data_IF_149075327176
#
_entry.id   IF_149075327176
#
_cell.length_a   1.000
_cell.length_b   1.000
_cell.length_c   1.000
_cell.angle_alpha   90.00
_cell.angle_beta   90.00
_cell.angle_gamma   90.00
#
_symmetry.space_group_name_H-M   'P 1'
#
loop_
_entity.id
_entity.type
_entity.pdbx_description
1 polymer ?
#
# COMPACT_ATOMS: atom_id res chain seq x y z
N UNK A 1 -4.03 6.26 -11.03
CA UNK A 1 -3.13 5.96 -12.20
C UNK A 1 -3.42 4.63 -12.62
N UNK A 2 -2.85 3.85 -12.52
CA UNK A 2 -3.18 2.17 -12.44
C UNK A 2 -4.36 1.40 -12.88
N UNK A 3 -5.52 2.25 -12.67
CA UNK A 3 -6.47 1.62 -11.98
C UNK A 3 -7.73 2.98 -12.85
N UNK A 4 -7.26 4.27 -13.18
CA UNK A 4 -8.03 5.01 -13.71
C UNK A 4 -8.25 4.65 -15.23
N UNK A 5 -9.36 4.78 -15.60
CA UNK A 5 -9.58 4.40 -17.19
C UNK A 5 -8.54 6.00 -18.37
N UNK A 6 -8.07 4.95 -19.23
CA UNK A 6 -7.45 6.10 -20.62
C UNK A 6 -8.41 6.66 -21.10
N UNK A 7 -8.14 7.66 -21.26
CA UNK A 7 -8.65 9.13 -21.63
C UNK A 7 -9.12 8.40 -23.35
N UNK A 8 -8.67 7.60 -24.48
CA UNK A 8 -9.08 7.45 -25.73
C UNK A 8 -9.63 5.98 -25.72
N UNK A 9 -9.27 5.13 -24.26
CA UNK A 9 -9.87 3.75 -24.09
C UNK A 9 -10.53 3.23 -22.92
N UNK A 10 -11.52 3.40 -22.19
CA UNK A 10 -11.95 3.39 -20.94
C UNK A 10 -11.84 1.96 -20.31
N UNK A 11 -11.57 0.90 -21.38
CA UNK A 11 -11.05 -0.57 -20.82
C UNK A 11 -9.41 -0.44 -20.83
N UNK A 12 -8.70 0.24 -20.77
CA UNK A 12 -7.36 0.26 -20.50
C UNK A 12 -6.69 1.21 -19.24
N UNK A 13 -5.88 1.10 -18.56
CA UNK A 13 -5.65 1.68 -17.38
C UNK A 13 -5.08 3.10 -18.10
N UNK A 14 -5.27 4.22 -17.58
CA UNK A 14 -3.95 5.47 -17.60
C UNK A 14 -2.64 4.89 -18.23
N UNK A 15 -2.07 4.07 -17.87
CA UNK A 15 -1.11 3.80 -16.87
C UNK A 15 -0.52 2.43 -17.17
N UNK A 16 0.73 1.87 -17.97
CA UNK A 16 1.19 0.57 -17.28
C UNK A 16 2.13 0.20 -16.11
N UNK A 17 2.06 -0.45 -15.92
CA UNK A 17 3.07 -0.99 -14.55
C UNK A 17 4.61 -0.68 -14.72
N UNK A 18 5.32 -0.52 -15.80
CA UNK A 18 6.53 -0.20 -16.32
C UNK A 18 6.67 1.22 -16.20
N UNK A 19 5.63 2.42 -16.14
CA UNK A 19 5.43 3.60 -16.32
C UNK A 19 5.69 4.22 -15.02
N UNK A 20 5.50 3.81 -14.10
CA UNK A 20 5.13 4.16 -12.79
C UNK A 20 6.38 4.65 -12.28
N UNK A 21 7.77 3.99 -12.57
CA UNK A 21 8.88 4.49 -12.15
C UNK A 21 9.63 6.01 -13.12
N UNK A 22 9.57 5.72 -14.19
CA UNK A 22 9.39 7.02 -15.06
C UNK A 22 8.62 7.87 -14.31
N UNK A 23 7.74 8.04 -14.23
CA UNK A 23 6.56 8.91 -13.02
C UNK A 23 7.22 9.62 -11.87
N UNK A 24 7.41 8.54 -11.33
CA UNK A 24 7.92 9.18 -9.98
C UNK A 24 9.48 9.65 -10.24
N UNK A 25 10.61 9.36 -11.12
CA UNK A 25 11.99 10.22 -11.60
C UNK A 25 11.07 11.31 -12.03
N UNK A 26 10.38 11.95 -13.13
CA UNK A 26 10.11 12.91 -13.37
C UNK A 26 9.37 13.82 -13.17
N UNK A 27 8.75 13.43 -11.70
CA UNK A 27 7.14 14.39 -10.65
C UNK A 27 8.19 13.99 -9.18
N UNK A 28 8.45 13.01 -8.89
CA UNK A 28 8.77 13.46 -7.13
C UNK A 28 10.01 14.06 -7.04
N UNK A 29 10.54 14.87 -7.82
CA UNK A 29 11.55 16.13 -7.61
C UNK A 29 10.60 17.13 -7.46
N UNK A 30 10.00 17.59 -7.86
CA UNK A 30 9.06 18.47 -8.11
C UNK A 30 7.89 18.26 -7.41
N UNK A 31 7.46 17.51 -6.57
CA UNK A 31 6.35 17.46 -5.54
C UNK A 31 7.48 17.29 -4.87
N UNK A 32 8.12 17.11 -4.11
CA UNK A 32 8.92 17.03 -2.90
C UNK A 32 10.25 17.88 -3.37
N UNK A 33 10.25 18.74 -3.94
CA UNK A 33 11.72 20.26 -3.99
C UNK A 33 12.57 19.94 -2.72
N UNK A 34 13.69 19.44 -3.12
CA UNK A 34 15.01 18.74 -2.15
C UNK A 34 15.71 20.76 -2.26
N UNK A 35 15.37 21.42 -1.03
CA UNK A 35 15.59 22.63 -1.10
C UNK A 35 17.30 22.97 -1.26
N UNK A 36 17.76 23.67 -1.85
CA UNK A 36 19.06 23.82 -1.62
C UNK A 36 19.03 25.18 -1.14
N UNK A 37 18.31 25.91 -1.65
CA UNK A 37 17.63 27.48 -1.04
C UNK A 37 18.23 28.03 0.42
N UNK A 38 18.84 28.83 0.72
CA UNK A 38 19.25 29.56 1.86
C UNK A 38 18.24 30.31 2.47
N UNK A 39 18.31 30.64 3.92
CA UNK A 39 17.25 31.52 4.05
C UNK A 39 17.51 33.02 3.84
N UNK A 40 18.08 33.44 3.20
CA UNK A 40 18.37 34.85 1.98
C UNK A 40 17.28 34.76 0.83
N UNK A 41 16.58 33.37 0.48
CA UNK A 41 16.45 33.56 -0.71
C UNK A 41 14.57 33.66 -0.75
N UNK A 42 14.09 33.58 0.80
CA UNK A 42 12.74 33.71 0.88
C UNK A 42 12.17 35.57 0.44
N UNK A 43 11.35 35.45 -0.48
CA UNK A 43 11.25 36.90 -1.26
C UNK A 43 10.15 37.32 -0.43
N UNK A 44 8.78 36.59 0.66
CA UNK A 44 7.80 36.86 0.82
C UNK A 44 7.83 36.86 2.35
N UNK A 45 7.07 37.54 3.31
CA UNK A 45 6.58 37.01 5.04
C UNK A 45 5.91 36.00 4.66
N UNK A 46 4.84 35.67 3.90
CA UNK A 46 4.36 33.95 4.00
C UNK A 46 4.98 33.17 3.96
N UNK A 47 5.95 33.25 2.89
CA UNK A 47 6.64 31.96 2.82
C UNK A 47 7.88 31.86 3.79
N UNK A 48 8.04 33.05 4.63
CA UNK A 48 8.70 32.70 6.14
C UNK A 48 7.28 32.22 6.88
N UNK A 49 6.48 32.44 7.25
CA UNK A 49 5.08 31.83 8.20
C UNK A 49 5.22 30.36 7.57
N UNK A 50 5.18 30.12 6.03
CA UNK A 50 4.93 28.68 6.01
C UNK A 50 5.80 27.76 6.10
N UNK A 51 7.30 28.57 5.96
CA UNK A 51 8.54 27.46 6.19
C UNK A 51 8.85 27.23 8.11
N UNK A 52 7.62 28.19 8.76
CA UNK A 52 7.68 27.37 10.32
C UNK A 52 6.10 26.92 10.92
N UNK A 53 5.64 27.35 9.91
CA UNK A 53 3.82 26.61 10.42
C UNK A 53 3.21 26.01 9.71
N UNK A 54 4.02 25.72 8.36
CA UNK A 54 3.09 24.87 7.54
C UNK A 54 3.48 23.76 7.41
N UNK A 55 3.12 22.56 6.38
CA UNK A 55 3.79 21.51 6.58
C UNK A 55 5.19 21.90 5.18
N UNK A 56 5.54 20.86 5.20
CA UNK A 56 6.92 20.91 4.49
C UNK A 56 7.02 21.32 3.13
N UNK A 57 5.73 20.44 2.47
CA UNK A 57 5.19 21.20 1.19
C UNK A 57 3.82 21.55 0.68
N UNK A 58 4.04 22.79 0.20
CA UNK A 58 2.54 23.02 -0.47
C UNK A 58 1.48 22.13 -1.03
N UNK A 59 1.81 21.48 -1.96
CA UNK A 59 1.58 20.41 -2.33
C UNK A 59 0.49 20.92 -3.71
N UNK A 60 0.69 21.91 -4.01
CA UNK A 60 0.18 23.07 -5.34
C UNK A 60 0.61 22.05 -6.41
N UNK A 61 2.01 21.76 -6.91
CA UNK A 61 2.14 20.91 -8.14
C UNK A 61 1.10 19.20 -8.35
N UNK A 62 1.65 18.75 -6.54
CA UNK A 62 0.96 17.25 -7.12
C UNK A 62 -0.76 17.62 -7.07
N UNK A 63 -1.44 18.19 -6.73
CA UNK A 63 -2.68 19.19 -7.07
C UNK A 63 -2.98 18.95 -8.98
N UNK A 64 -2.35 19.89 -9.37
CA UNK A 64 -2.34 20.37 -10.58
C UNK A 64 -2.32 18.84 -11.52
N UNK A 65 -0.97 18.37 -10.91
CA UNK A 65 -0.63 17.09 -11.95
C UNK A 65 -1.59 16.23 -11.46
N UNK A 66 -2.42 15.62 -11.04
CA UNK A 66 -3.18 14.64 -10.22
C UNK A 66 -4.82 15.22 -11.08
N UNK A 67 -4.38 16.71 -11.66
CA UNK A 67 -5.94 16.86 -11.92
C UNK A 67 -5.47 17.19 -13.49
N UNK A 68 -4.30 17.04 -14.08
CA UNK A 68 -4.23 17.09 -15.80
C UNK A 68 -4.53 15.69 -16.05
N UNK A 69 -3.60 14.58 -15.12
CA UNK A 69 -4.09 13.28 -15.29
C UNK A 69 -5.49 12.21 -15.43
N UNK A 70 -6.18 12.70 -14.12
CA UNK A 70 -7.36 12.39 -13.95
C UNK A 70 -8.42 12.71 -14.01
N UNK A 71 -8.14 14.02 -14.46
CA UNK A 71 -9.54 14.87 -14.69
C UNK A 71 -10.65 15.12 -13.69
N UNK A 72 -11.94 15.21 -14.75
CA UNK A 72 -13.42 14.38 -13.51
C UNK A 72 -13.65 13.16 -13.43
N UNK A 73 -12.07 12.43 -13.81
CA UNK A 73 -12.88 10.99 -13.36
C UNK A 73 -13.28 10.66 -11.71
N UNK A 74 -14.33 10.11 -11.66
CA UNK A 74 -14.68 9.92 -10.50
C UNK A 74 -14.51 8.23 -9.87
N UNK A 75 -14.32 8.21 -8.64
CA UNK A 75 -14.14 6.64 -7.79
C UNK A 75 -14.65 5.33 -9.13
N UNK A 76 -16.13 5.63 -9.11
CA UNK A 76 -16.90 4.63 -9.42
C UNK A 76 -16.52 4.07 -11.00
N UNK A 77 -15.64 5.00 -11.77
CA UNK A 77 -15.01 4.82 -13.23
C UNK A 77 -13.88 4.23 -13.25
N UNK A 78 -13.55 3.79 -12.10
CA UNK A 78 -12.29 2.78 -12.00
C UNK A 78 -12.41 1.69 -12.77
N UNK A 79 -11.20 1.35 -13.64
CA UNK A 79 -11.67 -0.32 -14.30
C UNK A 79 -11.51 -1.27 -13.13
N UNK A 80 -10.83 -1.50 -12.12
CA UNK A 80 -11.34 -2.69 -11.13
C UNK A 80 -11.50 -1.77 -10.12
N UNK A 81 -12.15 -2.67 -8.95
CA UNK A 81 -11.96 -2.66 -7.51
C UNK A 81 -11.02 -2.05 -7.18
N UNK A 82 -11.13 -0.76 -6.82
CA UNK A 82 -10.15 0.23 -5.37
C UNK A 82 -10.51 0.36 -3.99
N UNK A 83 -9.93 0.31 -3.01
CA UNK A 83 -10.27 0.27 -1.96
C UNK A 83 -8.81 1.07 -1.31
N UNK A 84 -8.96 2.38 -0.71
CA UNK A 84 -8.28 3.48 -0.59
C UNK A 84 -8.17 3.87 0.74
N UNK A 85 -7.59 3.97 1.72
CA UNK A 85 -7.52 4.21 3.25
C UNK A 85 -7.59 5.84 3.20
N UNK A 86 -7.94 6.47 4.18
CA UNK A 86 -7.94 8.26 4.10
C UNK A 86 -8.45 7.84 5.65
N UNK A 87 -8.37 8.86 6.52
CA UNK A 87 -8.78 9.47 7.65
C UNK A 87 -9.21 10.95 7.80
N UNK A 88 -10.48 11.14 8.43
CA UNK A 88 -11.25 12.38 8.39
C UNK A 88 -11.28 12.91 9.57
N UNK A 89 -9.95 14.10 9.85
CA UNK A 89 -9.99 14.69 10.77
C UNK A 89 -11.29 15.46 11.63
N UNK A 90 -12.52 15.89 10.84
CA UNK A 90 -13.08 16.73 11.40
C UNK A 90 -14.28 15.48 11.63
N UNK A 91 -14.37 14.22 11.51
CA UNK A 91 -15.01 13.12 12.26
C UNK A 91 -13.85 12.17 13.06
N UNK A 92 -12.64 12.20 13.36
CA UNK A 92 -12.07 11.43 13.92
C UNK A 92 -12.24 10.08 13.69
N UNK A 93 -12.62 9.67 12.66
CA UNK A 93 -12.70 8.58 11.96
C UNK A 93 -11.93 7.92 10.81
N UNK A 94 -11.98 6.62 10.56
CA UNK A 94 -10.79 6.41 9.21
C UNK A 94 -12.42 5.98 7.87
N UNK A 95 -11.45 6.94 6.88
CA UNK A 95 -12.79 6.26 5.88
C UNK A 95 -12.24 5.85 4.83
N UNK A 96 -12.69 4.68 4.19
CA UNK A 96 -12.07 3.54 3.47
C UNK A 96 -13.04 4.23 1.81
N UNK A 97 -12.35 5.00 0.96
CA UNK A 97 -12.43 4.60 -0.34
C UNK A 97 -12.65 3.46 -1.32
N UNK A 98 -13.69 3.15 -1.65
CA UNK A 98 -13.95 1.91 -1.96
C UNK A 98 -14.83 2.27 -3.88
N UNK A 99 -15.11 1.48 -5.20
CA UNK A 99 -14.98 1.18 -6.32
C UNK A 99 -16.85 1.16 -6.31
N UNK A 100 -16.70 -0.14 -5.69
CA UNK A 100 -18.12 -0.79 -4.99
C UNK A 100 -18.84 0.71 -4.13
N UNK A 101 -18.77 1.15 -3.39
CA UNK A 101 -19.29 2.16 -2.54
C UNK A 101 -20.13 3.26 -3.14
N UNK A 102 -18.69 3.97 -4.12
CA UNK A 102 -19.02 4.55 -5.26
C UNK A 102 -20.19 3.90 -6.23
N UNK A 103 -20.31 3.37 -6.38
CA UNK A 103 -21.12 2.31 -7.61
C UNK A 103 -22.78 2.24 -6.71
N UNK A 104 -23.00 2.71 -5.82
CA UNK A 104 -24.43 2.54 -4.86
C UNK A 104 -24.50 4.14 -4.61
N UNK A 105 -23.80 5.07 -4.49
CA UNK A 105 -23.99 6.26 -3.20
C UNK A 105 -23.14 7.28 -4.11
N UNK A 106 -23.76 8.13 -4.91
CA UNK A 106 -22.96 9.39 -5.47
C UNK A 106 -22.67 10.13 -4.60
N UNK A 107 -22.99 9.99 -3.21
CA UNK A 107 -22.43 11.13 -2.06
C UNK A 107 -20.86 10.26 -1.64
N UNK A 108 -21.13 9.26 -2.13
CA UNK A 108 -19.32 8.39 -1.75
C UNK A 108 -18.62 8.11 -3.23
N UNK A 109 -18.83 9.18 -4.40
CA UNK A 109 -18.94 8.97 -5.77
C UNK A 109 -17.33 10.48 -5.74
N UNK A 110 -16.44 10.64 -5.21
CA UNK A 110 -15.68 11.63 -5.65
C UNK A 110 -15.08 11.87 -6.85
N UNK A 111 -14.27 12.87 -6.70
CA UNK A 111 -13.23 12.93 -8.00
C UNK A 111 -12.09 12.00 -7.51
N UNK A 112 -11.49 11.16 -8.42
CA UNK A 112 -10.12 10.39 -8.26
C UNK A 112 -8.86 11.73 -7.94
N UNK A 113 -9.05 12.83 -8.35
CA UNK A 113 -8.16 13.64 -7.94
C UNK A 113 -8.33 14.27 -6.21
N UNK A 114 -9.55 14.03 -5.96
CA UNK A 114 -9.49 14.38 -4.12
C UNK A 114 -9.36 13.04 -3.42
N UNK A 115 -9.51 11.60 -3.82
CA UNK A 115 -9.18 10.72 -3.39
C UNK A 115 -7.39 10.52 -3.19
N UNK A 116 -6.83 11.04 -4.57
CA UNK A 116 -5.32 10.50 -4.04
C UNK A 116 -4.66 11.75 -3.35
N UNK A 117 -5.30 13.17 -3.48
CA UNK A 117 -4.87 13.93 -2.37
C UNK A 117 -5.31 13.68 -1.08
N UNK A 118 -6.00 13.05 -0.82
CA UNK A 118 -6.59 12.98 0.31
C UNK A 118 -5.58 11.67 0.92
N UNK A 119 -5.23 10.48 0.16
CA UNK A 119 -4.64 9.42 0.87
C UNK A 119 -2.96 9.64 0.77
N UNK A 120 -2.84 10.76 0.10
CA UNK A 120 -1.38 11.37 0.14
C UNK A 120 -1.25 12.05 1.55
N UNK A 121 -1.99 12.78 1.36
CA UNK A 121 -2.05 13.83 2.83
C UNK A 121 -1.50 13.72 3.96
N UNK A 122 -0.07 13.48 4.07
CA UNK A 122 0.69 12.71 5.26
C UNK A 122 0.85 13.97 6.42
N UNK A 123 0.56 14.16 7.40
CA UNK A 123 1.22 14.94 8.39
C UNK A 123 2.13 15.37 8.25
N UNK A 124 2.45 16.74 8.74
CA UNK A 124 3.76 17.63 8.76
C UNK A 124 4.68 17.85 7.30
N UNK A 125 4.29 17.03 6.52
CA UNK A 125 4.70 16.59 4.70
C UNK A 125 3.93 17.96 3.61
N UNK A 126 2.64 17.39 3.60
CA UNK A 126 1.41 18.03 2.81
C UNK A 126 -0.03 18.95 4.06
N UNK A 127 -0.46 18.97 3.21
CA UNK A 127 -1.71 20.01 3.87
C UNK A 127 -2.72 18.93 3.62
N UNK A 128 -3.78 19.04 4.53
CA UNK A 128 -4.93 18.42 4.57
C UNK A 128 -5.40 18.93 3.65
N UNK A 129 -6.66 17.69 2.97
CA UNK A 129 -7.47 18.25 1.49
C UNK A 129 -8.67 18.08 2.08
N UNK A 130 -9.23 19.32 1.89
CA UNK A 130 -11.15 19.65 1.88
C UNK A 130 -11.68 20.12 0.64
N UNK A 131 -12.59 18.73 0.61
CA UNK A 131 -13.46 18.77 -0.66
C UNK A 131 -14.89 18.54 -0.31
N UNK A 132 -15.47 18.48 -1.34
CA UNK A 132 -17.33 18.00 -1.44
C UNK A 132 -17.40 16.92 -2.60
N UNK A 133 -18.05 15.76 -2.00
CA UNK A 133 -18.44 15.32 -3.54
C UNK A 133 -20.39 15.23 -3.65
N UNK A 134 -20.24 14.91 -5.28
CA UNK A 134 -21.22 15.19 -6.23
C UNK A 134 -22.20 14.40 -5.11
N UNK A 135 -23.77 15.08 -5.14
CA UNK A 135 -24.99 14.66 -4.26
C UNK A 135 -24.53 14.56 -2.90
N UNK A 136 -23.33 15.53 -2.56
CA UNK A 136 -23.35 15.43 -0.95
C UNK A 136 -23.01 16.85 -0.76
N UNK A 137 -23.35 17.05 0.76
CA UNK A 137 -23.60 18.49 1.27
C UNK A 137 -22.63 18.16 2.28
N UNK A 138 -21.75 16.93 2.36
CA UNK A 138 -20.22 16.86 3.58
C UNK A 138 -19.36 17.39 2.55
N UNK A 139 -18.80 18.25 3.64
CA UNK A 139 -17.64 18.67 3.46
C UNK A 139 -16.66 17.36 4.07
N UNK A 140 -15.24 16.88 3.37
CA UNK A 140 -14.78 15.87 3.38
C UNK A 140 -13.09 16.72 3.87
N UNK A 141 -12.78 15.99 4.93
CA UNK A 141 -11.51 16.90 5.80
C UNK A 141 -10.30 15.80 5.79
N UNK A 142 -9.63 15.77 5.05
CA UNK A 142 -8.92 14.04 4.56
C UNK A 142 -7.60 14.37 5.09
N UNK A 143 -7.15 13.28 6.06
CA UNK A 143 -5.78 13.15 5.95
C UNK A 143 -5.05 11.51 5.29
N UNK A 144 -4.14 11.61 4.97
CA UNK A 144 -3.38 10.50 4.71
C UNK A 144 -4.15 8.98 5.12
N UNK A 145 -3.90 8.17 4.43
CA UNK A 145 -4.34 6.58 4.92
C UNK A 145 -3.53 5.84 6.12
N UNK A 146 -2.44 6.15 5.98
CA UNK A 146 -1.01 5.48 6.61
C UNK A 146 -1.59 6.07 7.75
N UNK A 147 -2.40 6.84 8.59
CA UNK A 147 -2.32 7.11 9.90
C UNK A 147 -2.90 6.13 10.58
N UNK A 148 -4.33 5.26 9.45
CA UNK A 148 -5.07 4.53 10.34
C UNK A 148 -4.51 2.97 9.42
N UNK A 149 -4.43 2.69 8.26
CA UNK A 149 -4.02 1.50 7.62
C UNK A 149 -2.93 1.67 6.61
N UNK A 150 -1.22 1.74 7.05
CA UNK A 150 -0.49 1.68 6.40
C UNK A 150 -0.03 0.68 5.40
N UNK A 151 -0.41 -0.68 5.98
CA UNK A 151 -0.15 -1.77 4.93
C UNK A 151 -1.95 -1.92 4.98
N UNK A 152 -2.43 -1.99 4.08
CA UNK A 152 -4.10 -1.71 3.47
C UNK A 152 -4.02 -3.19 3.61
N UNK A 153 -3.71 -4.33 3.80
CA UNK A 153 -3.48 -5.57 3.31
C UNK A 153 -5.01 -6.33 3.84
N UNK A 154 -4.88 -6.14 5.40
CA UNK A 154 -6.22 -6.75 6.20
C UNK A 154 -7.51 -5.68 5.80
N UNK A 155 -7.09 -4.43 5.73
CA UNK A 155 -8.35 -3.58 5.01
C UNK A 155 -9.04 -3.98 3.84
N UNK A 156 -8.06 -4.84 3.04
CA UNK A 156 -8.61 -4.82 1.23
C UNK A 156 -9.26 -6.42 1.80
N UNK A 157 -8.50 -6.93 2.56
CA UNK A 157 -9.28 -8.75 2.89
C UNK A 157 -10.35 -8.14 3.69
N UNK A 158 -10.73 -7.34 4.72
CA UNK A 158 -11.82 -7.19 4.97
C UNK A 158 -13.29 -6.56 3.78
N UNK A 159 -12.49 -5.53 3.41
CA UNK A 159 -13.32 -4.43 2.46
C UNK A 159 -13.84 -5.58 1.15
N UNK A 160 -13.07 -6.30 0.49
CA UNK A 160 -13.49 -7.35 -0.65
C UNK A 160 -14.92 -8.69 0.12
N UNK A 161 -14.01 -8.66 1.34
CA UNK A 161 -15.11 -9.92 1.97
C UNK A 161 -16.97 -8.72 2.22
N UNK A 162 -16.75 -8.05 2.53
CA UNK A 162 -18.14 -6.41 2.60
C UNK A 162 -18.54 -6.37 1.02
N UNK A 163 -18.05 -6.62 0.29
CA UNK A 163 -18.21 -6.46 -1.25
C UNK A 163 -19.06 -6.86 -1.84
N UNK A 164 -18.36 -8.36 -1.71
CA UNK A 164 -19.27 -9.32 -1.89
C UNK A 164 -20.31 -9.91 -1.81
N UNK A 165 -20.87 -9.53 -0.37
CA UNK A 165 -22.54 -9.44 -0.01
C UNK A 165 -22.86 -8.56 -0.30
N UNK A 166 -22.43 -7.47 -0.90
CA UNK A 166 -22.84 -6.01 -1.45
C UNK A 166 -23.49 -6.10 -2.01
N UNK A 167 -22.47 -6.84 -2.90
CA UNK A 167 -22.92 -7.03 -5.08
C UNK A 167 -23.87 -8.35 -5.22
N UNK A 168 -23.57 -9.07 -3.99
CA UNK A 168 -24.90 -10.08 -4.02
C UNK A 168 -26.05 -9.57 -3.69
N UNK A 169 -26.48 -8.37 -3.00
CA UNK A 169 -27.73 -7.90 -2.69
C UNK A 169 -27.77 -6.90 -3.98
N UNK A 170 -27.48 -6.45 -4.74
CA UNK A 170 -27.48 -5.80 -5.62
C UNK A 170 -27.46 -6.32 -7.02
N UNK A 171 -27.23 -7.61 -7.29
CA UNK A 171 -27.25 -8.63 -8.01
C UNK A 171 -28.49 -8.77 -8.88
N UNK A 172 -28.29 -8.29 -10.37
CA UNK A 172 -29.76 -8.34 -11.15
C UNK A 172 -29.82 -9.30 -11.52
N UNK A 173 -31.32 -10.08 -11.88
CA UNK A 173 -31.08 -11.53 -12.12
C UNK A 173 -30.22 -12.36 -13.28
N UNK A 174 -29.25 -11.29 -14.23
CA UNK A 174 -28.82 -11.84 -15.14
C UNK A 174 -27.34 -12.21 -14.62
N UNK A 175 -27.23 -11.54 -13.56
CA UNK A 175 -25.53 -11.67 -12.77
C UNK A 175 -25.59 -12.39 -11.78
N UNK A 176 -27.04 -12.75 -10.91
CA UNK A 176 -27.06 -13.23 -9.46
C UNK A 176 -26.18 -14.45 -9.99
N UNK A 177 -26.54 -15.18 -11.08
CA UNK A 177 -25.76 -16.63 -10.67
C UNK A 177 -24.00 -16.68 -10.43
N UNK A 178 -23.95 -15.91 -11.30
CA UNK A 178 -22.08 -14.90 -11.19
C UNK A 178 -21.87 -14.56 -9.88
N UNK A 179 -22.83 -13.68 -9.36
CA UNK A 179 -22.09 -13.05 -7.59
C UNK A 179 -22.26 -13.91 -6.88
N UNK A 180 -23.55 -14.97 -7.09
CA UNK A 180 -23.62 -16.50 -5.64
C UNK A 180 -22.32 -17.49 -6.03
N UNK A 181 -21.38 -17.54 -7.50
CA UNK A 181 -20.59 -18.76 -7.52
C UNK A 181 -19.55 -17.85 -6.98
N UNK A 182 -19.10 -16.39 -6.83
CA UNK A 182 -18.33 -16.00 -6.45
C UNK A 182 -18.31 -16.34 -4.72
N UNK A 183 -17.36 -17.00 -4.79
CA UNK A 183 -17.34 -17.86 -3.16
C UNK A 183 -15.93 -17.24 -2.29
N UNK A 184 -15.85 -16.75 -1.65
CA UNK A 184 -14.91 -16.48 -0.61
C UNK A 184 -13.95 -17.07 -0.06
N UNK A 185 -14.01 -18.34 -0.59
CA UNK A 185 -13.37 -19.45 0.11
C UNK A 185 -11.64 -19.67 -0.25
N UNK A 186 -11.19 -18.95 -1.44
CA UNK A 186 -9.73 -18.20 -1.40
C UNK A 186 -9.63 -17.14 -1.98
N UNK A 187 -8.44 -16.71 -1.25
CA UNK A 187 -8.06 -15.95 -1.65
C UNK A 187 -6.36 -15.84 -1.98
N UNK A 188 -6.04 -15.21 -3.52
CA UNK A 188 -4.71 -15.04 -3.86
C UNK A 188 -4.09 -13.44 -3.32
N UNK A 189 -3.40 -13.46 -2.60
CA UNK A 189 -2.58 -11.97 -2.13
C UNK A 189 -1.59 -11.62 -2.42
N UNK A 190 -0.96 -10.57 -3.61
CA UNK A 190 0.15 -10.12 -2.99
C UNK A 190 0.24 -8.82 -2.52
N UNK A 191 0.71 -8.64 -1.50
CA UNK A 191 0.85 -7.45 -0.91
C UNK A 191 2.40 -6.76 -1.39
N UNK A 192 2.69 -5.54 -1.71
CA UNK A 192 4.12 -4.82 -1.13
C UNK A 192 3.90 -3.94 -0.79
N UNK A 193 5.54 -3.98 -0.40
CA UNK A 193 5.89 -2.81 0.40
C UNK A 193 6.98 -1.98 0.36
N UNK A 194 7.03 -0.70 0.59
CA UNK A 194 7.67 0.57 0.12
C UNK A 194 9.27 0.35 0.93
N UNK A 195 10.03 -0.76 1.59
CA UNK A 195 10.67 -0.85 2.23
C UNK A 195 10.56 -0.62 4.15
N UNK A 196 11.53 -0.76 4.66
CA UNK A 196 11.45 -0.05 6.16
C UNK A 196 12.78 -0.04 6.70
N UNK A 197 12.90 0.62 7.80
CA UNK A 197 14.11 1.04 8.11
C UNK A 197 14.35 0.32 9.97
N UNK A 198 14.42 -0.68 9.87
CA UNK A 198 14.23 -1.44 11.32
C UNK A 198 15.66 -1.77 11.68
N UNK A 199 16.84 -0.48 11.89
CA UNK A 199 17.62 -0.68 12.43
C UNK A 199 17.73 -1.06 14.10
N UNK A 200 17.50 -2.28 14.36
CA UNK A 200 17.60 -2.70 16.06
C UNK A 200 18.41 -1.53 16.63
N UNK A 201 18.08 -0.70 17.67
CA UNK A 201 18.65 0.36 18.24
C UNK A 201 18.10 1.69 17.50
N UNK A 202 17.72 1.84 16.54
CA UNK A 202 17.53 3.19 15.85
C UNK A 202 17.33 4.14 17.54
N UNK A 203 16.20 3.70 18.28
CA UNK A 203 15.99 4.62 19.70
C UNK A 203 16.41 3.60 20.90
N UNK A 204 16.91 4.23 22.08
CA UNK A 204 16.66 3.38 23.45
C UNK A 204 16.41 4.56 24.22
N UNK A 205 15.57 3.96 25.50
CA UNK A 205 14.58 4.39 26.49
C UNK A 205 15.78 5.44 27.15
N UNK A 206 17.23 4.96 27.70
CA UNK A 206 17.61 5.88 28.17
C UNK A 206 18.51 7.26 27.41
N UNK A 207 17.96 7.53 26.16
CA UNK A 207 18.03 8.60 24.83
C UNK A 207 16.37 9.07 25.00
N UNK A 208 15.14 8.33 24.62
CA UNK A 208 14.20 8.65 24.77
C UNK A 208 13.21 8.96 25.95
N UNK A 209 13.53 8.76 26.99
CA UNK A 209 13.47 9.31 28.42
C UNK A 209 13.34 10.89 28.54
N UNK A 210 14.47 11.43 27.69
CA UNK A 210 15.16 12.42 27.79
C UNK A 210 14.04 13.18 26.76
N UNK A 211 13.52 13.21 25.60
CA UNK A 211 12.70 13.78 24.64
C UNK A 211 11.87 15.02 24.96
N UNK A 212 11.69 15.89 25.10
CA UNK A 212 10.57 16.72 24.94
C UNK A 212 9.02 17.00 24.00
N UNK A 213 8.12 17.49 23.23
CA UNK A 213 7.38 17.11 22.20
C UNK A 213 7.88 17.31 20.94
N UNK A 214 9.16 18.45 20.74
CA UNK A 214 9.68 18.89 19.68
C UNK A 214 10.63 17.68 19.27
N UNK A 215 11.15 16.60 20.34
CA UNK A 215 11.96 15.70 19.97
C UNK A 215 11.21 14.10 19.42
N UNK A 216 10.33 13.95 19.67
CA UNK A 216 9.50 12.99 19.36
C UNK A 216 8.48 13.44 18.16
N UNK A 217 8.35 14.71 17.61
CA UNK A 217 7.65 15.24 16.24
C UNK A 217 8.67 15.31 15.42
N UNK A 218 10.18 15.41 15.95
CA UNK A 218 11.30 16.37 14.68
C UNK A 218 12.50 15.86 15.35
N UNK A 219 12.66 15.06 14.81
CA UNK A 219 14.54 14.68 15.33
C UNK A 219 15.24 14.51 14.03
N UNK A 220 16.86 14.64 13.88
CA UNK A 220 17.55 14.25 13.00
C UNK A 220 16.85 14.18 11.35
N UNK A 221 15.90 15.40 11.17
CA UNK A 221 15.28 14.90 9.96
C UNK A 221 13.81 13.79 9.68
N UNK A 222 14.17 13.12 10.35
CA UNK A 222 12.65 12.19 10.80
C UNK A 222 11.54 12.93 11.95
N UNK A 223 10.42 12.01 11.65
CA UNK A 223 9.30 12.21 13.15
C UNK A 223 9.03 11.07 13.89
N UNK A 224 10.16 10.66 14.66
CA UNK A 224 9.69 9.86 14.91
C UNK A 224 8.58 9.13 15.84
N UNK A 225 7.49 9.56 16.49
CA UNK A 225 6.20 9.12 16.84
C UNK A 225 5.16 8.80 15.28
N UNK A 226 5.71 9.68 14.25
CA UNK A 226 4.95 9.13 12.71
C UNK A 226 5.93 7.58 12.34
N UNK A 227 7.10 7.30 12.55
CA UNK A 227 7.90 6.79 11.98
C UNK A 227 7.31 5.13 12.49
N UNK A 228 7.32 5.36 14.41
CA UNK A 228 6.78 4.17 15.14
C UNK A 228 5.35 4.07 14.97
N UNK A 229 4.16 4.90 15.22
CA UNK A 229 3.14 4.69 15.11
C UNK A 229 3.01 3.53 13.61
N UNK A 230 3.68 4.16 12.62
CA UNK A 230 3.26 4.22 10.89
C UNK A 230 4.21 2.38 10.62
N UNK A 231 5.06 1.87 11.11
CA UNK A 231 5.88 0.86 11.57
C UNK A 231 5.11 -0.36 12.35
N UNK A 232 4.57 0.40 13.22
CA UNK A 232 3.93 -0.83 14.17
C UNK A 232 2.54 -1.25 13.61
N UNK A 233 1.88 -0.68 12.98
CA UNK A 233 0.51 -0.60 11.93
C UNK A 233 0.65 -1.48 10.80
N UNK A 234 1.47 -0.96 10.28
CA UNK A 234 2.38 -2.14 9.17
C UNK A 234 2.37 -3.72 9.88
N UNK A 235 3.06 -3.52 10.78
CA UNK A 235 3.66 -5.25 11.14
C UNK A 235 2.31 -5.51 11.93
N UNK A 236 1.71 -5.08 12.58
CA UNK A 236 0.68 -5.86 13.43
C UNK A 236 -0.44 -5.89 11.69
N UNK A 237 -0.37 -5.63 10.91
CA UNK A 237 -1.18 -6.34 9.87
C UNK A 237 -0.39 -7.32 9.47
N UNK A 238 0.85 -7.17 8.94
CA UNK A 238 2.04 -8.70 8.51
C UNK A 238 1.19 -9.88 9.89
N UNK A 239 1.43 -9.40 10.72
CA UNK A 239 1.11 -10.65 11.73
C UNK A 239 -0.17 -11.16 11.78
N UNK A 240 -0.66 -10.53 11.46
CA UNK A 240 -2.60 -11.06 11.70
C UNK A 240 -2.56 -11.57 10.32
N UNK A 241 -1.70 -11.51 9.12
CA UNK A 241 -2.38 -11.49 7.75
C UNK A 241 -1.69 -12.93 7.36
N UNK A 242 -0.06 -13.30 8.09
CA UNK A 242 0.73 -13.92 8.68
C UNK A 242 0.14 -15.08 9.38
N UNK A 243 -1.07 -14.83 10.20
CA UNK A 243 -1.74 -15.90 11.02
C UNK A 243 -2.37 -16.47 10.41
N UNK A 244 -3.30 -15.86 9.36
CA UNK A 244 -4.32 -15.86 8.81
C UNK A 244 -3.93 -17.42 8.03
N UNK A 245 -2.60 -16.84 6.96
CA UNK A 245 -2.57 -17.60 6.10
C UNK A 245 -1.52 -18.73 6.67
N UNK A 246 -0.62 -18.83 7.56
CA UNK A 246 0.42 -18.99 7.87
C UNK A 246 -0.23 -20.33 9.53
N UNK A 247 -1.20 -20.37 10.21
CA UNK A 247 -1.35 -20.88 11.18
C UNK A 247 -2.86 -21.59 10.70
N UNK A 248 -3.99 -21.09 9.83
CA UNK A 248 -4.85 -21.41 9.58
C UNK A 248 -4.65 -22.79 8.42
N UNK A 249 -3.36 -23.08 7.35
CA UNK A 249 -2.87 -23.52 6.90
C UNK A 249 -2.41 -24.80 7.63
N UNK A 250 -1.57 -24.68 8.56
CA UNK A 250 -0.81 -25.85 9.22
C UNK A 250 -2.02 -26.53 10.43
N UNK A 251 -2.89 -25.84 10.57
CA UNK A 251 -4.19 -26.63 11.03
C UNK A 251 -5.25 -27.42 10.11
N UNK A 252 -5.28 -26.89 9.16
CA UNK A 252 -6.02 -27.78 7.97
C UNK A 252 -5.48 -28.40 6.69
N UNK A 253 -4.13 -28.84 6.85
CA UNK A 253 -3.07 -29.18 6.33
C UNK A 253 -3.13 -30.69 5.96
N UNK A 254 -3.48 -31.53 7.07
CA UNK A 254 -4.39 -32.52 7.17
C UNK A 254 -5.99 -32.52 6.65
N UNK A 255 -7.00 -31.83 6.71
CA UNK A 255 -8.33 -31.73 6.30
C UNK A 255 -8.21 -31.94 4.76
N UNK A 256 -8.84 -33.10 4.46
CA UNK A 256 -9.78 -33.64 3.29
C UNK A 256 -10.35 -32.74 2.42
N UNK A 257 -11.10 -31.93 2.99
CA UNK A 257 -11.26 -30.48 1.90
C UNK A 257 -10.04 -28.86 2.43
N UNK A 258 -8.96 -29.72 2.56
CA UNK A 258 -7.91 -28.41 2.49
C UNK A 258 -7.57 -27.53 1.08
N UNK A 259 -8.21 -27.68 0.37
CA UNK A 259 -8.51 -26.85 -0.98
C UNK A 259 -9.04 -25.28 -0.44
N UNK A 260 -10.20 -25.63 0.28
CA UNK A 260 -11.02 -24.24 0.66
C UNK A 260 -10.07 -23.78 1.97
N UNK A 261 -9.61 -23.94 2.65
CA UNK A 261 -8.76 -23.36 3.38
C UNK A 261 -7.28 -22.68 3.08
N UNK A 262 -7.33 -21.10 3.44
CA UNK A 262 -6.19 -20.40 3.35
C UNK A 262 -5.10 -21.48 3.24
N UNK A 263 -4.04 -21.39 1.98
CA UNK A 263 -2.75 -21.82 2.14
C UNK A 263 -1.68 -20.68 2.39
N UNK A 264 -0.52 -21.54 3.14
CA UNK A 264 0.84 -20.13 3.14
C UNK A 264 1.64 -19.68 1.70
N UNK A 265 0.92 -20.48 0.52
CA UNK A 265 1.44 -19.64 -0.75
C UNK A 265 0.12 -18.88 -1.26
N UNK A 266 -0.23 -18.58 -0.75
CA UNK A 266 -1.49 -17.41 -1.11
C UNK A 266 -1.71 -16.56 -1.04
N UNK A 267 -0.51 -15.87 -0.18
CA UNK A 267 -0.27 -14.87 0.39
C UNK A 267 1.50 -14.87 0.17
N UNK A 268 1.24 -13.68 -0.74
CA UNK A 268 2.72 -13.32 -1.25
C UNK A 268 3.24 -11.23 -0.42
N UNK A 269 4.10 -11.70 0.63
CA UNK A 269 4.39 -10.44 1.13
C UNK A 269 5.92 -10.52 0.52
N UNK A 270 6.51 -9.03 -0.53
CA UNK A 270 7.08 -8.20 -0.93
C UNK A 270 7.72 -7.02 -0.67
N UNK A 271 8.65 -6.88 1.16
CA UNK A 271 9.27 -5.94 1.27
C UNK A 271 10.82 -5.94 1.57
N UNK A 272 11.24 -4.75 1.14
CA UNK A 272 12.72 -4.63 1.38
C UNK A 272 13.01 -4.04 2.86
N UNK A 273 14.15 -4.79 3.47
CA UNK A 273 14.32 -4.59 4.73
C UNK A 273 15.76 -3.75 4.92
N UNK A 274 16.17 -3.21 5.92
CA UNK A 274 16.93 -2.84 6.61
C UNK A 274 17.95 -2.08 5.47
N UNK A 275 16.72 -1.36 5.21
CA UNK A 275 17.84 0.08 4.07
C UNK A 275 18.52 1.22 4.81
N UNK A 276 18.51 2.45 4.20
CA UNK A 276 19.18 3.14 4.37
C UNK A 276 18.11 4.51 5.18
N UNK A 277 18.41 5.22 6.12
CA UNK A 277 17.97 6.73 6.00
C UNK A 277 17.74 7.38 5.15
N UNK A 278 18.55 7.50 3.91
CA UNK A 278 18.03 7.96 3.28
C UNK A 278 16.78 7.33 2.13
N UNK A 279 16.82 6.30 2.16
CA UNK A 279 16.00 5.22 1.27
C UNK A 279 14.60 5.12 1.68
N UNK A 280 14.57 5.16 3.31
CA UNK A 280 13.43 5.02 4.22
C UNK A 280 12.67 6.48 3.97
N UNK A 281 13.58 7.51 3.55
CA UNK A 281 12.60 8.93 3.66
C UNK A 281 11.56 9.05 2.61
N UNK A 282 10.62 9.53 2.60
CA UNK A 282 9.41 9.12 2.01
C UNK A 282 9.16 10.52 1.53
N UNK A 283 10.50 11.63 1.35
CA UNK A 283 10.41 12.51 1.07
C UNK A 283 11.52 12.94 0.36
N UNK A 284 13.03 12.19 0.34
CA UNK A 284 13.70 12.27 -0.25
C UNK A 284 13.95 12.01 -2.09
N UNK A 285 13.30 12.94 -2.59
CA UNK A 285 13.15 13.10 -4.23
C UNK A 285 14.68 13.21 -4.81
N UNK A 286 15.77 13.39 -4.66
CA UNK A 286 16.67 13.13 -5.18
C UNK A 286 17.36 12.32 -6.62
N UNK A 287 17.87 12.31 -7.63
CA UNK A 287 18.07 11.73 -8.41
C UNK A 287 19.08 10.63 -8.28
N UNK A 288 19.80 10.92 -7.60
CA UNK A 288 20.71 9.28 -6.76
C UNK A 288 19.48 8.45 -5.84
N UNK A 289 19.06 9.48 -5.09
CA UNK A 289 17.93 8.14 -4.24
C UNK A 289 17.43 7.78 -5.25
N UNK A 290 16.09 8.13 -6.20
CA UNK A 290 15.37 7.70 -7.39
C UNK A 290 15.87 6.45 -8.00
N UNK A 291 17.19 6.62 -8.69
CA UNK A 291 17.91 5.36 -8.70
C UNK A 291 18.10 4.55 -7.92
N UNK A 292 18.85 4.58 -6.57
CA UNK A 292 19.14 3.68 -5.63
C UNK A 292 17.89 2.73 -5.33
N UNK A 293 16.52 3.71 -5.17
CA UNK A 293 15.53 2.71 -4.82
C UNK A 293 15.57 1.77 -6.24
N UNK A 294 15.26 1.99 -7.27
CA UNK A 294 14.86 1.33 -8.15
C UNK A 294 15.92 0.37 -8.36
N UNK A 295 17.02 0.37 -8.10
CA UNK A 295 18.15 -0.66 -8.14
C UNK A 295 18.16 -1.60 -6.76
N UNK A 296 17.18 -0.64 -5.41
CA UNK A 296 17.07 -1.41 -4.38
C UNK A 296 15.20 -2.91 -4.65
N UNK A 297 14.76 -1.69 -5.81
CA UNK A 297 13.71 -2.96 -6.34
C UNK A 297 14.21 -4.27 -6.99
N UNK A 298 14.91 -3.96 -8.02
CA UNK A 298 15.47 -4.74 -9.15
C UNK A 298 16.15 -5.95 -8.15
N UNK A 299 16.90 -5.29 -7.04
CA UNK A 299 17.54 -6.61 -6.42
C UNK A 299 16.91 -7.34 -5.56
N UNK A 300 15.20 -7.16 -5.14
CA UNK A 300 14.83 -7.49 -4.05
C UNK A 300 14.13 -8.54 -4.83
N UNK A 301 13.97 -8.90 -6.33
CA UNK A 301 13.45 -9.65 -7.04
C UNK A 301 14.20 -11.23 -6.69
N UNK A 302 15.70 -10.76 -6.97
CA UNK A 302 16.68 -12.03 -6.49
C UNK A 302 16.83 -12.39 -5.20
N UNK A 303 16.54 -11.87 -4.31
CA UNK A 303 16.43 -11.82 -3.21
C UNK A 303 15.16 -13.25 -3.02
N UNK A 304 15.72 -13.93 -1.76
CA UNK A 304 14.83 -15.26 -1.41
C UNK A 304 13.25 -14.62 -1.00
N UNK A 305 12.06 -15.41 -1.41
CA UNK A 305 11.06 -15.03 -0.62
C UNK A 305 11.03 -15.26 0.95
N UNK A 306 10.63 -14.20 1.46
CA UNK A 306 10.66 -14.72 3.01
C UNK A 306 9.20 -14.09 3.42
N UNK A 307 9.34 -14.58 5.29
CA UNK A 307 7.59 -14.39 6.11
C UNK A 307 8.22 -13.90 7.48
N UNK A 308 7.13 -13.14 7.47
CA UNK A 308 7.21 -12.95 9.35
C UNK A 308 6.78 -13.97 9.93
N UNK A 309 7.90 -13.92 11.22
CA UNK A 309 8.17 -15.59 11.76
C UNK A 309 7.22 -14.27 13.38
N UNK A 310 5.70 -15.33 13.49
CA UNK A 310 4.88 -14.79 14.35
C UNK A 310 5.61 -14.54 15.50
N UNK A 311 6.85 -15.08 15.66
CA UNK A 311 7.25 -15.03 17.60
C UNK A 311 8.13 -13.84 17.44
N UNK A 312 8.79 -13.65 16.56
CA UNK A 312 9.76 -12.56 16.76
C UNK A 312 9.25 -11.10 15.75
N UNK A 313 8.40 -11.25 15.10
CA UNK A 313 7.89 -10.14 14.35
C UNK A 313 9.31 -9.76 13.09
N UNK A 314 9.77 -10.88 12.74
CA UNK A 314 11.26 -10.29 11.88
C UNK A 314 10.70 -11.16 10.47
N UNK A 315 11.29 -10.68 9.48
CA UNK A 315 11.38 -11.54 8.04
C UNK A 315 12.39 -12.18 7.76
N UNK A 316 12.01 -14.03 8.16
CA UNK A 316 13.21 -14.71 7.68
C UNK A 316 12.96 -15.66 6.18
N UNK A 317 13.87 -15.82 5.78
CA UNK A 317 14.02 -16.29 4.38
C UNK A 317 13.77 -17.70 4.44
N UNK A 318 13.04 -18.64 3.25
CA UNK A 318 12.58 -19.80 3.51
C UNK A 318 13.25 -20.33 3.07
N UNK A 319 13.76 -21.76 3.52
CA UNK A 319 14.73 -22.91 3.46
C UNK A 319 14.74 -23.23 1.80
N UNK A 320 15.77 -24.00 1.89
CA UNK A 320 15.98 -24.60 0.54
C UNK A 320 15.67 -25.83 0.72
N UNK A 321 14.56 -26.40 -0.05
CA UNK A 321 14.30 -28.06 -0.35
C UNK A 321 15.67 -28.30 -0.22
N UNK A 322 16.00 -29.40 1.07
CA UNK A 322 17.26 -30.23 1.27
C UNK A 322 16.56 -31.30 0.29
N UNK A 323 17.47 -32.37 -0.27
CA UNK A 323 17.43 -33.55 -0.85
C UNK A 323 18.21 -34.43 0.16
N UNK A 324 17.63 -34.97 1.04
CA UNK A 324 18.19 -36.04 2.20
C UNK A 324 16.79 -36.78 3.31
N UNK A 325 16.79 -38.03 2.91
CA UNK A 325 16.69 -39.17 3.69
C UNK A 325 15.36 -39.10 4.85
N UNK A 326 14.02 -39.87 4.52
CA UNK A 326 13.57 -40.37 5.23
C UNK A 326 12.06 -40.37 5.95
N UNK A 327 12.28 -39.15 6.29
CA UNK A 327 11.41 -37.97 7.54
C UNK A 327 10.56 -36.52 6.73
N UNK A 328 10.25 -36.39 5.13
CA UNK A 328 9.96 -35.21 4.63
C UNK A 328 9.08 -34.00 5.19
N UNK A 329 9.19 -33.26 5.98
CA UNK A 329 8.37 -31.93 7.02
C UNK A 329 8.98 -30.58 5.37
N UNK A 330 7.83 -30.02 5.47
CA UNK A 330 8.08 -28.88 4.42
C UNK A 330 7.86 -28.43 3.08
N UNK A 331 6.92 -29.00 2.44
CA UNK A 331 5.61 -28.28 1.34
C UNK A 331 4.97 -27.34 1.29
N UNK A 332 4.48 -26.59 1.08
CA UNK A 332 4.01 -26.86 -0.29
C UNK A 332 4.48 -25.57 -1.77
N UNK A 333 5.34 -25.46 -2.47
CA UNK A 333 5.27 -25.13 -3.93
C UNK A 333 4.92 -26.07 -4.66
N UNK A 334 4.26 -27.24 -4.67
CA UNK A 334 4.13 -28.11 -5.70
C UNK A 334 3.63 -27.55 -7.09
N UNK A 335 4.70 -28.48 -7.98
CA UNK A 335 4.43 -28.02 -9.65
C UNK A 335 5.69 -27.38 -9.98
N UNK A 336 6.69 -27.94 -10.27
CA UNK A 336 8.06 -27.11 -11.23
C UNK A 336 9.02 -26.56 -10.50
N UNK A 337 10.19 -26.74 -10.12
CA UNK A 337 11.38 -25.73 -10.47
C UNK A 337 11.25 -24.48 -9.90
N UNK A 338 11.80 -24.56 -8.67
CA UNK A 338 12.35 -23.43 -8.39
C UNK A 338 13.96 -23.31 -7.56
N UNK A 339 14.76 -24.02 -8.84
CA UNK A 339 15.75 -23.92 -7.92
C UNK A 339 16.95 -22.99 -6.65
N UNK A 340 15.91 -21.97 -6.38
CA UNK A 340 16.71 -20.64 -5.57
C UNK A 340 15.48 -19.83 -4.85
N UNK A 341 14.17 -20.17 -4.51
CA UNK A 341 13.14 -19.92 -4.02
C UNK A 341 12.85 -18.11 -4.13
N UNK A 342 13.39 -17.48 -4.90
CA UNK A 342 13.68 -16.14 -5.05
C UNK A 342 11.80 -15.20 -5.45
N UNK A 343 11.78 -14.41 -5.16
CA UNK A 343 10.79 -13.24 -5.03
C UNK A 343 10.61 -13.17 -6.68
N UNK A 344 11.30 -12.72 -7.47
CA UNK A 344 11.27 -13.27 -9.29
C UNK A 344 10.01 -14.47 -9.69
N UNK A 345 10.31 -15.35 -9.14
CA UNK A 345 10.41 -16.89 -9.28
C UNK A 345 8.57 -17.16 -8.68
N UNK A 346 8.61 -16.81 -7.44
CA UNK A 346 6.95 -16.02 -6.93
C UNK A 346 6.11 -15.70 -7.29
N UNK A 347 6.86 -14.47 -7.82
CA UNK A 347 5.82 -13.41 -9.02
C UNK A 347 5.26 -14.06 -10.34
N UNK A 348 6.32 -15.14 -11.07
CA UNK A 348 6.06 -15.62 -11.57
C UNK A 348 5.10 -16.19 -12.08
N UNK A 349 5.17 -17.07 -10.81
CA UNK A 349 4.35 -18.30 -10.79
C UNK A 349 2.80 -17.32 -10.09
N UNK A 350 2.80 -16.56 -9.15
CA UNK A 350 1.40 -15.63 -8.78
C UNK A 350 1.23 -15.06 -9.89
N UNK A 351 1.64 -14.81 -11.19
CA UNK A 351 1.12 -14.02 -12.81
C UNK A 351 0.33 -15.35 -12.85
N UNK A 352 1.29 -16.89 -13.27
CA UNK A 352 0.66 -17.87 -13.71
C UNK A 352 -0.74 -17.90 -13.24
N UNK A 353 -0.53 -18.37 -11.65
CA UNK A 353 -1.69 -18.31 -11.73
C UNK A 353 -3.14 -17.25 -11.85
N UNK A 354 -3.18 -16.33 -11.90
CA UNK A 354 -3.91 -15.35 -12.47
C UNK A 354 -3.86 -15.05 -13.88
N UNK A 355 -3.32 -15.36 -14.65
CA UNK A 355 -3.20 -16.23 -16.21
C UNK A 355 -4.32 -17.01 -15.98
N UNK A 356 -3.96 -18.06 -15.29
CA UNK A 356 -4.63 -19.29 -15.54
C UNK A 356 -6.26 -18.94 -14.69
N UNK A 357 -6.46 -18.61 -13.60
CA UNK A 357 -7.37 -17.54 -12.88
C UNK A 357 -8.83 -17.16 -14.10
N UNK A 358 -8.02 -16.04 -14.98
CA UNK A 358 -8.87 -14.95 -16.01
C UNK A 358 -8.91 -16.13 -17.52
N UNK A 359 -8.42 -17.14 -17.19
CA UNK A 359 -8.94 -17.99 -18.76
C UNK A 359 -10.11 -19.17 -18.47
N UNK A 360 -10.53 -19.46 -16.67
CA UNK A 360 -11.44 -20.08 -16.34
C UNK A 360 -12.60 -18.81 -16.48
N UNK A 361 -12.82 -17.88 -16.41
CA UNK A 361 -13.70 -16.81 -16.17
C UNK A 361 -14.07 -16.59 -17.93
#
# INVERSE_FOLDING_TARGET
MLTAPNKNNHKQPLYAAKDIVSFYKDHAPKIFPQSKLPLKSLRSATDVLWKFWGPRYKGDYLKDLLKEELGDTTLKETITQVIIPTYDINRLFPLIFTTAEAKMDESKNPKLVDVCMSTSAAPTYLPCHEFESNGSSRKFNMIDGGVAANNPTLTAILNERKEMILRRQLATEKNKEAELKITPKRMLILSLGTGSFKKVGKYNAANSSKWGLFDWVQKNKTSPIIDIFSDASADMVDIHVGTIFQYDHDLHKNDPDKRNHPRKKDYLRIQAENLTDELCSVDIATEKNLRDLETVGEKLLDQRVSRVNLKTGEFEELPDKKESDGETVFEEFEGLLVKKGTNRHALIEFARLLSAERKRR
#
